data_IF_108280769499
#
_entry.id   IF_108280769499
#
_cell.length_a   1.000
_cell.length_b   1.000
_cell.length_c   1.000
_cell.angle_alpha   90.00
_cell.angle_beta   90.00
_cell.angle_gamma   90.00
#
_symmetry.space_group_name_H-M   'P 1'
#
loop_
_entity.id
_entity.type
_entity.pdbx_description
1 polymer ?
#
# COMPACT_ATOMS: atom_id res chain seq x y z
N UNK A 1 -9.59 -12.67 11.41
CA UNK A 1 -9.73 -12.09 9.50
C UNK A 1 -8.19 -13.64 9.40
N UNK A 2 -7.09 -12.52 9.84
CA UNK A 2 -5.95 -13.58 9.53
C UNK A 2 -5.14 -13.59 10.68
N UNK A 3 -4.64 -14.79 11.32
CA UNK A 3 -3.94 -14.54 12.46
C UNK A 3 -1.94 -15.46 11.76
N UNK A 4 -1.33 -14.61 12.19
CA UNK A 4 -0.03 -15.15 11.48
C UNK A 4 0.70 -15.45 13.10
N UNK A 5 1.63 -16.69 13.01
CA UNK A 5 2.09 -17.35 14.34
C UNK A 5 3.36 -17.90 14.03
N UNK A 6 4.34 -17.56 14.98
CA UNK A 6 5.72 -17.92 14.89
C UNK A 6 6.10 -17.45 13.06
N UNK A 7 6.00 -16.72 12.30
CA UNK A 7 5.91 -16.59 11.22
C UNK A 7 7.36 -16.16 11.00
N UNK A 8 8.31 -17.16 9.78
CA UNK A 8 9.30 -17.14 9.43
C UNK A 8 9.28 -17.09 7.93
N UNK A 9 10.30 -16.13 7.24
CA UNK A 9 10.54 -15.51 6.02
C UNK A 9 11.88 -15.90 5.27
N UNK A 10 12.13 -16.12 4.47
CA UNK A 10 13.27 -16.11 3.75
C UNK A 10 13.41 -15.95 2.50
N UNK A 11 14.50 -14.86 2.18
CA UNK A 11 15.04 -15.31 0.49
C UNK A 11 16.30 -15.84 0.34
N UNK A 12 15.99 -17.34 -0.61
CA UNK A 12 17.11 -18.01 -0.22
C UNK A 12 17.38 -18.70 1.36
N UNK A 13 18.78 -18.39 1.84
CA UNK A 13 19.27 -18.59 3.22
C UNK A 13 18.81 -17.26 3.78
N UNK A 14 19.25 -16.09 3.39
CA UNK A 14 18.56 -15.63 4.16
C UNK A 14 17.71 -15.08 4.74
N UNK A 15 17.70 -14.77 6.30
CA UNK A 15 16.08 -14.68 6.90
C UNK A 15 15.56 -13.21 7.17
N UNK A 16 14.31 -13.05 6.42
CA UNK A 16 13.98 -11.67 6.35
C UNK A 16 13.44 -10.86 7.54
N UNK A 17 12.35 -12.37 7.57
CA UNK A 17 10.87 -12.22 8.48
C UNK A 17 11.17 -12.90 9.54
N UNK A 18 11.72 -13.06 10.89
CA UNK A 18 11.80 -14.09 12.29
C UNK A 18 11.06 -14.20 13.12
N UNK A 19 9.94 -14.71 13.67
CA UNK A 19 9.19 -15.51 14.77
C UNK A 19 8.22 -13.96 14.98
N UNK A 20 7.48 -13.71 13.66
CA UNK A 20 6.55 -12.77 13.59
C UNK A 20 4.93 -13.52 14.15
N UNK A 21 4.50 -12.91 15.00
CA UNK A 21 2.96 -12.93 15.97
C UNK A 21 2.50 -11.83 15.37
N UNK A 22 1.44 -11.77 14.77
CA UNK A 22 0.17 -10.83 13.63
C UNK A 22 -1.14 -11.32 13.92
N UNK A 23 -2.06 -10.16 14.46
CA UNK A 23 -3.51 -10.84 14.18
C UNK A 23 -3.91 -9.70 13.38
N UNK A 24 -4.42 -9.68 12.01
CA UNK A 24 -5.60 -8.55 11.53
C UNK A 24 -6.68 -8.72 11.34
N UNK A 25 -7.50 -8.19 12.14
CA UNK A 25 -9.05 -7.98 11.94
C UNK A 25 -9.55 -6.89 11.51
N UNK A 26 -10.94 -7.94 11.23
CA UNK A 26 -11.88 -7.11 10.15
C UNK A 26 -11.95 -6.02 10.85
N UNK A 27 -12.21 -4.71 9.57
CA UNK A 27 -12.41 -2.93 10.03
C UNK A 27 -11.36 -2.48 10.47
N UNK A 28 -9.94 -3.50 10.84
CA UNK A 28 -8.86 -2.46 11.88
C UNK A 28 -8.27 -1.91 10.41
N UNK A 29 -7.75 -0.70 11.14
CA UNK A 29 -6.73 0.05 10.19
C UNK A 29 -5.28 -0.27 10.98
N UNK A 30 -4.30 -0.82 10.19
CA UNK A 30 -3.19 -0.67 10.63
C UNK A 30 -2.27 -0.14 9.78
N UNK A 31 -1.52 0.41 10.99
CA UNK A 31 0.16 0.87 10.06
C UNK A 31 1.21 -0.04 10.64
N UNK A 32 2.46 -0.24 9.67
CA UNK A 32 3.55 -0.79 9.87
C UNK A 32 4.58 0.04 9.58
N UNK A 33 5.48 0.53 10.89
CA UNK A 33 6.21 1.54 10.77
C UNK A 33 7.76 0.56 10.97
N UNK A 34 8.89 1.22 10.15
CA UNK A 34 10.26 0.65 10.64
C UNK A 34 10.93 0.76 9.46
N UNK A 35 12.36 0.61 10.26
CA UNK A 35 13.66 1.29 9.06
C UNK A 35 13.74 0.37 7.83
N UNK A 36 14.31 1.29 6.79
CA UNK A 36 14.31 0.12 5.35
C UNK A 36 15.17 -0.96 5.57
N UNK A 37 14.63 -2.07 4.98
CA UNK A 37 15.34 -3.23 5.01
C UNK A 37 14.54 -4.01 6.04
N UNK A 38 13.61 -3.50 7.35
CA UNK A 38 13.57 -3.85 8.03
C UNK A 38 12.17 -5.20 7.92
N UNK A 39 12.18 -5.90 6.70
CA UNK A 39 10.89 -6.93 6.21
C UNK A 39 9.59 -6.53 6.10
N UNK A 40 9.08 -5.18 6.28
CA UNK A 40 7.62 -4.66 6.11
C UNK A 40 6.95 -5.36 4.81
N UNK A 41 7.98 -4.87 3.84
CA UNK A 41 7.09 -5.39 2.47
C UNK A 41 7.01 -6.26 2.36
N UNK A 42 7.98 -7.38 2.99
CA UNK A 42 8.02 -9.19 2.53
C UNK A 42 6.60 -9.50 3.63
N UNK A 43 6.55 -8.86 4.80
CA UNK A 43 5.44 -9.14 5.56
C UNK A 43 4.09 -9.14 4.72
N UNK A 44 4.09 -7.77 4.50
CA UNK A 44 3.20 -7.18 3.53
C UNK A 44 2.73 -7.96 2.42
N UNK A 45 3.59 -8.51 1.61
CA UNK A 45 3.34 -9.72 0.24
C UNK A 45 3.01 -10.98 0.70
N UNK A 46 3.15 -11.49 1.97
CA UNK A 46 2.58 -12.38 2.95
C UNK A 46 1.35 -12.11 2.84
N UNK A 47 1.43 -11.36 3.76
CA UNK A 47 -0.34 -10.82 4.17
C UNK A 47 -0.92 -11.16 3.04
N UNK A 48 -0.74 -10.43 1.80
CA UNK A 48 -1.22 -10.30 0.71
C UNK A 48 -1.65 -11.74 -0.22
N UNK A 49 -0.45 -12.73 0.27
CA UNK A 49 -0.99 -13.97 -0.62
C UNK A 49 -1.60 -14.99 0.45
N UNK A 50 -1.77 -14.69 1.55
CA UNK A 50 -2.92 -14.88 2.71
C UNK A 50 -3.97 -15.08 2.70
N UNK A 51 -4.77 -13.72 1.95
CA UNK A 51 -5.94 -12.98 1.56
C UNK A 51 -6.48 -13.50 0.33
N UNK A 52 -8.19 -13.63 0.07
CA UNK A 52 -8.41 -14.46 -0.89
C UNK A 52 -8.29 -12.67 -1.92
N UNK A 53 -7.92 -12.62 -2.98
CA UNK A 53 -7.61 -11.74 -3.81
C UNK A 53 -9.00 -10.68 -4.56
N UNK A 54 -9.65 -11.45 -4.75
CA UNK A 54 -11.15 -10.79 -5.25
C UNK A 54 -11.55 -9.72 -3.99
N UNK A 55 -10.81 -10.19 -2.82
CA UNK A 55 -11.23 -9.04 -1.92
C UNK A 55 -10.16 -8.29 -1.05
N UNK A 56 -9.25 -8.10 -1.70
CA UNK A 56 -7.99 -7.45 -1.11
C UNK A 56 -6.98 -6.84 -2.14
N UNK A 57 -7.25 -5.25 -2.41
CA UNK A 57 -6.70 -4.65 -3.16
C UNK A 57 -5.27 -4.45 -2.64
N UNK A 58 -4.59 -4.32 -3.94
CA UNK A 58 -2.82 -3.75 -3.48
C UNK A 58 -2.49 -2.81 -4.06
N UNK A 59 -1.54 -2.11 -3.38
CA UNK A 59 -1.15 -0.46 -3.39
C UNK A 59 0.20 -0.50 -3.65
N UNK A 60 1.17 -1.14 -4.41
CA UNK A 60 2.79 -1.60 -4.26
C UNK A 60 2.99 0.28 -4.77
N UNK A 61 4.48 0.55 -4.37
CA UNK A 61 4.70 1.61 -4.87
C UNK A 61 4.58 1.80 -6.53
N UNK A 62 4.61 2.88 -6.96
CA UNK A 62 4.47 3.80 -8.30
C UNK A 62 5.44 2.51 -9.24
N UNK A 63 6.35 2.04 -8.47
CA UNK A 63 7.04 0.81 -9.72
C UNK A 63 5.85 -0.28 -10.37
N UNK A 64 4.69 -0.38 -9.71
CA UNK A 64 4.10 -1.97 -10.04
C UNK A 64 2.68 -1.29 -11.43
N UNK A 65 3.14 -0.11 -11.36
CA UNK A 65 2.55 0.11 -13.42
C UNK A 65 3.25 -0.22 -14.28
N UNK A 66 2.16 -0.48 -15.25
CA UNK A 66 2.65 -0.78 -16.35
C UNK A 66 2.64 -0.15 -17.28
N UNK A 67 4.36 -0.16 -17.45
CA UNK A 67 4.87 1.52 -17.73
C UNK A 67 4.32 2.12 -19.54
N UNK A 68 3.99 1.06 -20.34
CA UNK A 68 3.80 0.61 -21.90
C UNK A 68 2.06 1.29 -21.88
N UNK A 69 1.06 1.07 -20.73
CA UNK A 69 0.10 1.56 -20.57
C UNK A 69 -0.37 2.84 -20.05
N UNK A 70 -1.75 3.23 -20.55
CA UNK A 70 -2.00 4.63 -20.10
C UNK A 70 -2.36 4.96 -18.92
N UNK A 71 -2.85 5.86 -18.18
CA UNK A 71 -3.71 5.70 -17.00
C UNK A 71 -4.89 4.89 -17.00
N UNK A 72 -5.90 5.12 -18.14
CA UNK A 72 -6.65 4.33 -18.26
C UNK A 72 -6.34 2.82 -17.72
N UNK A 73 -6.02 2.29 -18.55
CA UNK A 73 -5.33 1.09 -18.76
C UNK A 73 -4.91 0.44 -17.14
N UNK A 74 -3.93 1.20 -16.36
CA UNK A 74 -3.45 1.19 -15.25
C UNK A 74 -4.53 1.11 -13.90
N UNK A 75 -5.67 2.20 -14.13
CA UNK A 75 -6.74 2.37 -13.02
C UNK A 75 -7.53 1.19 -13.81
N UNK A 76 -7.28 0.89 -14.87
CA UNK A 76 -8.84 0.10 -15.03
C UNK A 76 -8.37 -1.90 -14.73
N UNK A 77 -6.97 -1.86 -14.74
CA UNK A 77 -6.69 -3.15 -14.24
C UNK A 77 -7.22 -3.66 -12.72
N UNK A 78 -7.43 -2.72 -12.53
CA UNK A 78 -8.36 -3.15 -11.00
C UNK A 78 -9.69 -3.29 -11.16
N UNK A 79 -10.11 -3.17 -11.98
CA UNK A 79 -11.37 -3.83 -12.18
C UNK A 79 -11.26 -5.39 -13.11
N UNK A 80 -9.96 -6.22 -13.56
CA UNK A 80 -10.45 -7.30 -14.16
C UNK A 80 -10.83 -8.99 -13.64
N UNK A 81 -10.94 -8.80 -12.57
CA UNK A 81 -11.78 -9.84 -11.76
C UNK A 81 -13.26 -9.50 -11.60
N UNK A 82 -13.48 -8.30 -12.29
CA UNK A 82 -15.18 -8.03 -12.37
C UNK A 82 -15.96 -8.24 -13.08
N UNK A 83 -15.19 -8.13 -14.30
CA UNK A 83 -15.56 -8.50 -16.14
C UNK A 83 -15.41 -9.81 -16.19
N UNK A 84 -15.85 -10.45 -17.14
CA UNK A 84 -15.61 -11.63 -18.09
C UNK A 84 -14.09 -10.93 -19.07
N UNK A 85 -13.46 -12.13 -19.24
CA UNK A 85 -12.16 -11.89 -20.01
C UNK A 85 -12.64 -11.24 -21.49
N UNK A 86 -13.41 -11.74 -22.10
CA UNK A 86 -13.50 -10.73 -23.62
C UNK A 86 -14.31 -9.66 -23.15
N UNK A 87 -15.09 -9.24 -22.40
CA UNK A 87 -15.20 -8.02 -21.57
C UNK A 87 -13.95 -7.22 -21.79
N UNK A 88 -12.91 -7.67 -21.10
CA UNK A 88 -11.84 -6.61 -20.65
C UNK A 88 -11.11 -7.01 -21.69
N UNK A 89 -10.87 -7.87 -22.60
CA UNK A 89 -10.54 -7.50 -24.04
C UNK A 89 -10.82 -6.46 -25.18
N UNK A 90 -12.09 -6.39 -25.26
CA UNK A 90 -13.03 -6.08 -25.99
C UNK A 90 -11.95 -4.32 -24.99
N UNK A 91 -12.13 -3.71 -23.91
CA UNK A 91 -12.01 -2.86 -23.24
C UNK A 91 -10.55 -2.44 -23.48
N UNK A 92 -9.78 -2.98 -23.31
CA UNK A 92 -8.33 -2.77 -23.76
C UNK A 92 -7.73 -2.19 -25.07
N UNK A 93 -8.47 -2.88 -25.92
CA UNK A 93 -8.52 -2.19 -27.16
C UNK A 93 -9.43 -0.85 -27.78
N UNK A 94 -10.80 -0.62 -27.18
CA UNK A 94 -11.50 0.05 -27.44
C UNK A 94 -11.95 0.95 -25.49
N UNK A 95 -11.80 1.66 -24.98
CA UNK A 95 -12.43 1.90 -23.79
C UNK A 95 -13.36 2.11 -24.09
N UNK A 96 -14.70 1.59 -22.94
CA UNK A 96 -16.14 1.22 -23.30
C UNK A 96 -15.99 3.02 -22.15
N UNK A 97 -17.16 3.60 -23.18
CA UNK A 97 -17.50 5.41 -22.53
C UNK A 97 -17.49 5.18 -21.04
N UNK A 98 -18.54 4.04 -20.51
CA UNK A 98 -18.87 3.88 -18.83
C UNK A 98 -17.53 3.56 -18.32
N UNK A 99 -16.57 3.09 -18.78
CA UNK A 99 -15.70 2.60 -17.57
C UNK A 99 -14.15 4.26 -17.83
N UNK A 100 -14.48 4.60 -19.10
CA UNK A 100 -14.15 5.98 -19.02
C UNK A 100 -14.15 6.94 -18.05
N UNK A 101 -15.85 7.37 -18.13
CA UNK A 101 -15.77 8.15 -17.43
C UNK A 101 -16.19 8.34 -16.19
N UNK A 102 -15.94 6.67 -15.52
CA UNK A 102 -15.73 6.62 -14.16
C UNK A 102 -14.32 6.44 -13.81
N UNK A 103 -13.99 6.54 -14.48
CA UNK A 103 -11.83 6.51 -14.28
C UNK A 103 -11.77 7.84 -14.28
N UNK A 104 -12.33 8.77 -15.46
CA UNK A 104 -12.11 10.41 -15.24
C UNK A 104 -12.74 10.89 -13.98
N UNK A 105 -13.72 10.91 -13.27
CA UNK A 105 -14.27 11.28 -12.21
C UNK A 105 -13.28 10.30 -11.01
N UNK A 106 -12.71 9.14 -11.18
CA UNK A 106 -11.77 8.99 -10.07
C UNK A 106 -10.40 10.02 -9.91
N UNK A 107 -9.98 9.98 -11.56
CA UNK A 107 -8.79 10.77 -11.28
C UNK A 107 -8.95 12.48 -11.00
N UNK A 108 -10.46 12.96 -11.00
CA UNK A 108 -10.62 13.93 -10.52
C UNK A 108 -10.47 14.01 -8.87
N UNK A 109 -11.08 13.07 -7.90
CA UNK A 109 -10.94 12.78 -6.91
C UNK A 109 -9.73 12.76 -6.20
N UNK A 110 -8.85 12.19 -7.32
CA UNK A 110 -7.24 12.14 -7.12
C UNK A 110 -6.42 13.29 -7.30
N UNK A 111 -7.39 13.75 -7.89
CA UNK A 111 -6.40 15.24 -8.49
C UNK A 111 -5.30 15.44 -9.37
N UNK A 112 -5.77 14.03 -10.05
CA UNK A 112 -5.09 13.87 -11.38
C UNK A 112 -5.56 14.86 -12.79
N UNK A 113 -5.70 15.90 -12.60
CA UNK A 113 -5.83 16.60 -14.36
C UNK A 113 -5.03 16.38 -15.16
N UNK A 114 -4.98 15.03 -15.94
CA UNK A 114 -4.74 14.48 -17.51
C UNK A 114 -5.22 13.71 -17.92
N UNK A 115 -5.01 13.37 -19.01
CA UNK A 115 -5.39 12.71 -20.52
C UNK A 115 -5.65 10.98 -19.91
N UNK A 116 -6.54 10.71 -20.08
CA UNK A 116 -6.93 9.26 -19.72
C UNK A 116 -5.73 8.48 -20.64
N UNK A 117 -5.61 8.51 -21.72
CA UNK A 117 -4.76 8.14 -23.02
C UNK A 117 -2.96 8.32 -22.71
N UNK A 118 -2.73 9.18 -21.61
CA UNK A 118 -1.41 9.89 -21.74
C UNK A 118 -0.70 8.46 -21.00
N UNK A 119 0.55 7.90 -21.20
CA UNK A 119 1.27 6.80 -20.87
C UNK A 119 1.82 7.44 -19.55
N UNK A 120 1.79 6.07 -18.77
CA UNK A 120 2.49 6.75 -17.06
C UNK A 120 3.65 6.72 -17.60
N UNK A 121 4.68 6.73 -18.32
CA UNK A 121 6.29 6.74 -18.35
C UNK A 121 6.03 8.49 -18.18
N UNK A 122 5.24 9.29 -18.95
CA UNK A 122 5.20 10.60 -18.72
C UNK A 122 4.64 11.44 -17.57
N UNK A 123 4.51 10.21 -16.54
CA UNK A 123 3.79 10.93 -15.55
C UNK A 123 5.18 11.18 -14.57
N UNK A 124 5.25 12.16 -13.42
CA UNK A 124 5.69 12.84 -12.14
C UNK A 124 5.60 11.71 -11.58
N UNK A 125 6.40 11.37 -10.33
CA UNK A 125 6.67 10.21 -9.08
C UNK A 125 5.54 10.57 -8.27
N UNK A 126 4.60 11.64 -8.03
CA UNK A 126 3.22 11.73 -7.39
C UNK A 126 2.30 11.22 -8.57
N UNK A 127 2.40 11.78 -9.37
CA UNK A 127 0.80 11.67 -10.70
C UNK A 127 1.03 10.12 -10.32
N UNK A 128 2.41 9.09 -10.95
CA UNK A 128 1.95 7.66 -10.52
C UNK A 128 1.70 7.03 -9.70
N UNK A 129 1.67 7.81 -8.42
CA UNK A 129 1.34 6.96 -6.98
C UNK A 129 0.06 7.27 -7.24
N UNK A 130 -0.53 8.85 -7.64
CA UNK A 130 -2.53 8.68 -7.73
C UNK A 130 -2.78 7.81 -8.62
N UNK A 131 -1.86 7.39 -9.67
CA UNK A 131 -2.34 6.20 -10.73
C UNK A 131 -2.79 4.99 -9.90
N UNK A 132 -1.46 4.51 -8.90
CA UNK A 132 -1.35 3.12 -8.47
C UNK A 132 -2.68 2.91 -7.53
N UNK A 133 -3.24 4.00 -6.25
CA UNK A 133 -3.96 4.39 -5.43
C UNK A 133 -5.41 4.10 -6.50
N UNK A 134 -5.18 5.09 -7.52
CA UNK A 134 -6.67 5.37 -8.47
C UNK A 134 -7.06 3.85 -8.21
N UNK A 135 -5.65 2.56 -9.00
CA UNK A 135 -6.39 1.21 -9.59
C UNK A 135 -6.62 0.11 -8.17
N UNK A 136 -5.70 0.60 -6.70
CA UNK A 136 -6.59 -0.12 -5.54
C UNK A 136 -7.69 0.07 -5.41
N UNK A 137 -8.59 1.76 -5.57
CA UNK A 137 -9.26 2.13 -5.52
C UNK A 137 -10.78 1.68 -6.30
N UNK A 138 -10.27 1.87 -7.40
CA UNK A 138 -11.20 0.73 -8.40
C UNK A 138 -11.58 -0.42 -8.77
N UNK A 139 -10.57 -1.58 -8.36
CA UNK A 139 -10.67 -2.59 -7.60
C UNK A 139 -12.22 -2.43 -6.61
N UNK A 140 -12.65 -1.49 -5.75
CA UNK A 140 -13.78 -1.84 -5.13
C UNK A 140 -13.55 -2.88 -3.56
N UNK A 141 -12.29 -3.27 -3.33
CA UNK A 141 -12.28 -4.31 -2.78
C UNK A 141 -12.65 -3.45 -1.25
N UNK A 142 -12.87 -4.75 -0.09
CA UNK A 142 -12.97 -4.07 1.10
C UNK A 142 -11.50 -4.04 1.98
N UNK A 143 -10.81 -4.69 1.85
CA UNK A 143 -9.37 -4.78 2.25
C UNK A 143 -8.46 -3.75 1.44
N UNK A 144 -7.27 -3.40 1.86
CA UNK A 144 -6.40 -2.83 0.97
C UNK A 144 -5.09 -3.67 1.72
N UNK A 145 -4.52 -3.50 0.89
CA UNK A 145 -3.27 -3.93 1.44
C UNK A 145 -1.95 -2.44 0.75
N UNK A 146 -1.25 -1.90 1.09
CA UNK A 146 -0.30 -0.60 0.39
C UNK A 146 0.96 -0.73 1.06
N UNK A 147 2.00 -0.66 0.25
CA UNK A 147 3.31 -0.45 0.73
C UNK A 147 3.82 1.25 0.30
N UNK A 148 4.13 1.75 1.03
CA UNK A 148 4.90 3.35 1.25
C UNK A 148 3.41 4.08 -0.09
N UNK A 149 2.30 4.08 0.11
CA UNK A 149 1.65 5.00 -0.94
C UNK A 149 1.91 6.41 -1.10
N UNK A 150 2.28 7.09 -0.12
CA UNK A 150 2.53 8.81 0.00
C UNK A 150 3.94 9.22 -0.25
N UNK A 151 4.96 7.83 -0.34
CA UNK A 151 6.10 8.37 -0.37
C UNK A 151 7.02 9.93 -1.72
N UNK A 152 5.96 9.75 -2.46
CA UNK A 152 6.27 10.82 -3.73
C UNK A 152 5.19 11.73 -3.20
N UNK A 153 4.55 12.07 -1.98
CA UNK A 153 3.43 13.09 -1.94
C UNK A 153 3.67 13.84 -0.93
N UNK A 154 3.08 15.06 -0.80
CA UNK A 154 3.24 16.28 0.15
C UNK A 154 2.29 15.72 1.14
N UNK A 155 2.68 16.33 2.47
CA UNK A 155 2.17 15.78 3.33
C UNK A 155 0.44 16.05 3.21
N UNK A 156 0.31 17.32 2.83
CA UNK A 156 -1.23 18.05 2.19
C UNK A 156 -2.33 16.51 1.77
N UNK A 157 -1.22 16.55 0.48
CA UNK A 157 -2.04 15.28 -0.65
C UNK A 157 -1.69 13.88 0.38
N UNK A 158 -0.89 13.39 1.15
CA UNK A 158 -1.23 12.49 1.56
C UNK A 158 -2.41 12.38 2.82
N UNK A 159 -2.64 12.88 3.16
CA UNK A 159 -3.69 13.20 4.63
C UNK A 159 -4.89 13.46 3.44
N UNK A 160 -5.44 13.83 2.41
CA UNK A 160 -6.52 13.86 1.50
C UNK A 160 -6.61 12.41 1.12
N UNK A 161 -5.58 12.08 0.81
CA UNK A 161 -5.75 10.72 -0.34
C UNK A 161 -5.57 9.20 1.13
N UNK A 162 -5.52 9.71 2.27
CA UNK A 162 -5.81 8.56 3.43
C UNK A 162 -6.59 8.46 4.08
N UNK A 163 -7.27 10.28 3.72
CA UNK A 163 -8.94 10.17 4.00
C UNK A 163 -9.92 9.20 3.26
N UNK A 164 -9.69 9.49 1.66
CA UNK A 164 -10.65 8.65 0.74
C UNK A 164 -10.25 7.38 0.73
N UNK A 165 -9.08 6.64 1.08
CA UNK A 165 -8.64 5.43 1.37
C UNK A 165 -9.13 4.82 2.87
N UNK A 166 -9.13 5.68 3.97
CA UNK A 166 -10.13 5.12 4.91
C UNK A 166 -11.85 5.00 4.91
N UNK A 167 -12.25 5.73 3.74
CA UNK A 167 -13.59 6.34 3.17
C UNK A 167 -13.81 4.72 2.26
N UNK A 168 -13.34 4.49 1.61
CA UNK A 168 -13.47 3.45 0.67
C UNK A 168 -13.15 1.70 1.44
N UNK A 169 -11.77 2.11 2.06
CA UNK A 169 -11.63 0.23 2.22
C UNK A 169 -11.89 0.14 4.30
N UNK A 170 -12.77 -0.73 4.30
CA UNK A 170 -13.22 -0.98 5.80
C UNK A 170 -11.82 -1.60 7.00
N UNK A 171 -11.18 -2.35 5.92
CA UNK A 171 -9.96 -3.31 6.66
C UNK A 171 -8.19 -2.38 5.40
N UNK A 172 -7.60 -1.91 6.31
CA UNK A 172 -6.24 -1.22 6.08
C UNK A 172 -5.36 -1.76 6.39
N UNK A 173 -4.36 -2.26 5.89
CA UNK A 173 -2.43 -2.80 6.22
C UNK A 173 -1.78 -1.72 4.98
N UNK A 174 -1.43 -0.55 5.82
CA UNK A 174 -0.37 0.21 5.27
C UNK A 174 1.16 0.20 6.12
N UNK A 175 1.68 0.41 5.06
CA UNK A 175 3.46 0.41 5.43
C UNK A 175 4.03 1.91 5.43
N UNK A 176 4.24 2.50 5.75
CA UNK A 176 4.50 3.72 6.13
C UNK A 176 5.95 4.00 6.82
N UNK A 177 6.56 5.25 6.60
CA UNK A 177 7.77 6.23 6.87
C UNK A 177 6.94 7.51 8.07
N UNK A 178 5.86 8.11 7.78
CA UNK A 178 5.41 8.99 8.93
C UNK A 178 4.98 8.38 10.01
N UNK A 179 5.33 8.37 10.79
CA UNK A 179 5.41 7.97 12.20
C UNK A 179 3.73 9.22 13.05
N UNK A 180 3.91 10.10 11.92
CA UNK A 180 3.24 11.02 12.77
C UNK A 180 1.49 10.57 12.34
N UNK A 181 1.68 10.25 11.03
CA UNK A 181 0.47 10.27 10.11
C UNK A 181 -0.08 9.26 10.34
N UNK A 182 1.11 7.91 11.02
CA UNK A 182 0.08 6.70 11.11
C UNK A 182 -0.69 6.85 12.68
N UNK A 183 0.10 7.53 13.29
CA UNK A 183 -0.40 8.01 14.93
C UNK A 183 -1.88 8.52 14.99
N UNK A 184 -1.97 9.54 13.81
CA UNK A 184 -3.37 10.60 13.62
C UNK A 184 -4.09 9.37 12.82
N UNK A 185 -4.04 8.48 11.92
CA UNK A 185 -4.83 8.09 11.16
C UNK A 185 -5.54 5.99 11.21
N UNK A 186 -4.61 5.62 12.01
CA UNK A 186 -4.42 4.21 12.48
C UNK A 186 -5.49 4.09 13.84
N UNK A 187 -5.87 2.71 13.53
CA UNK A 187 -6.49 2.63 15.12
C UNK A 187 -4.98 1.85 15.76
N UNK A 188 -4.13 1.34 15.31
CA UNK A 188 -3.07 0.52 15.93
C UNK A 188 -1.80 0.24 14.66
N UNK A 189 -0.49 0.29 15.58
CA UNK A 189 0.73 0.75 14.68
C UNK A 189 1.85 -0.82 15.04
N UNK A 190 2.27 -0.99 14.49
CA UNK A 190 2.85 -2.11 14.61
C UNK A 190 5.19 -1.69 13.96
N UNK A 191 5.99 -1.55 15.15
CA UNK A 191 6.80 -1.59 14.82
C UNK A 191 8.08 -2.78 14.28
N UNK A 192 8.46 -2.33 13.20
CA UNK A 192 9.31 -3.79 12.20
C UNK A 192 10.65 -3.18 12.48
N UNK A 193 11.53 -3.70 12.86
CA UNK A 193 13.22 -3.48 12.46
C UNK A 193 13.84 -5.29 12.61
N UNK A 194 14.94 -5.76 11.84
CA UNK A 194 15.60 -6.59 11.65
C UNK A 194 14.57 -8.08 11.94
N UNK A 195 13.18 -7.95 11.00
CA UNK A 195 12.57 -9.23 10.87
C UNK A 195 11.85 -9.69 11.56
N UNK A 196 11.51 -8.50 13.23
CA UNK A 196 10.98 -8.67 14.16
C UNK A 196 10.13 -7.73 14.49
N UNK A 197 8.49 -8.29 15.03
CA UNK A 197 7.91 -7.28 16.07
C UNK A 197 8.91 -6.62 16.97
N UNK A 198 8.84 -4.84 16.63
CA UNK A 198 9.30 -4.60 18.45
C UNK A 198 8.44 -4.18 19.49
N UNK A 199 7.39 -3.81 18.33
CA UNK A 199 6.35 -2.96 19.37
C UNK A 199 4.84 -3.59 18.49
N UNK A 200 3.57 -3.49 19.12
CA UNK A 200 2.39 -3.73 18.49
C UNK A 200 1.41 -2.96 19.82
N UNK A 201 1.14 -1.98 19.48
CA UNK A 201 0.34 -0.91 20.28
C UNK A 201 -1.15 0.07 19.33
N UNK A 202 -1.68 0.16 20.48
CA UNK A 202 -2.35 1.04 19.90
C UNK A 202 -1.74 2.44 19.63
N UNK A 203 -2.76 3.60 18.18
CA UNK A 203 -1.88 4.22 18.01
C UNK A 203 -1.66 5.47 18.57
N UNK A 204 -2.63 5.31 19.80
CA UNK A 204 -2.51 6.56 20.77
C UNK A 204 -1.54 6.52 21.64
N UNK A 205 -0.65 4.96 22.05
CA UNK A 205 0.22 4.70 23.07
C UNK A 205 1.47 4.62 22.14
N UNK A 206 1.51 5.17 21.27
CA UNK A 206 3.20 5.32 20.47
C UNK A 206 3.61 6.56 20.38
N UNK A 207 4.64 6.62 21.41
CA UNK A 207 4.79 7.82 21.78
C UNK A 207 6.68 7.78 21.23
N UNK A 208 7.38 8.95 21.04
CA UNK A 208 9.17 9.33 21.07
C UNK A 208 9.66 8.10 21.26
N UNK A 209 9.41 7.61 22.26
CA UNK A 209 10.34 6.74 23.33
C UNK A 209 10.15 5.23 22.75
N UNK A 210 9.47 5.19 22.26
CA UNK A 210 9.13 3.69 20.85
C UNK A 210 9.28 3.75 20.34
N UNK A 211 9.14 4.87 19.46
CA UNK A 211 9.61 5.43 18.01
C UNK A 211 11.58 5.08 17.87
N UNK A 212 11.91 6.25 19.34
CA UNK A 212 13.47 6.07 19.13
C UNK A 212 14.39 4.58 19.15
N UNK A 213 13.45 3.74 19.90
CA UNK A 213 13.76 2.39 19.89
C UNK A 213 14.03 1.67 18.81
N UNK A 214 12.85 2.25 17.95
CA UNK A 214 12.63 1.17 16.82
C UNK A 214 13.45 1.80 15.38
N UNK A 215 14.23 3.40 15.41
CA UNK A 215 15.12 3.87 15.04
C UNK A 215 16.22 3.55 15.18
N UNK A 216 16.77 3.62 16.36
CA UNK A 216 18.02 3.60 17.28
C UNK A 216 18.78 2.02 16.91
N UNK A 217 18.45 1.25 16.08
CA UNK A 217 18.90 0.49 15.48
C UNK A 217 19.41 0.01 13.96
N UNK A 218 19.07 1.17 13.35
CA UNK A 218 19.64 1.68 11.83
C UNK A 218 20.90 2.36 12.55
N UNK A 219 20.98 2.65 12.95
CA UNK A 219 22.59 3.80 13.68
C UNK A 219 23.80 2.49 14.09
N UNK A 220 23.18 1.63 14.70
CA UNK A 220 24.45 0.46 14.60
C UNK A 220 24.88 -0.54 13.37
N UNK A 221 24.23 -0.58 12.52
CA UNK A 221 24.90 -1.05 11.08
C UNK A 221 25.56 -0.14 9.97
N UNK A 222 25.17 1.14 10.13
CA UNK A 222 26.27 2.54 9.22
C UNK A 222 27.82 2.29 10.18
N UNK A 223 28.00 1.81 11.54
CA UNK A 223 29.21 1.72 12.12
C UNK A 223 30.36 0.31 11.85
N UNK A 224 29.45 -0.18 11.01
CA UNK A 224 30.20 -1.50 10.66
C UNK A 224 31.03 -1.33 9.00
N UNK A 225 30.48 -0.70 8.40
CA UNK A 225 31.01 -0.76 7.48
C UNK A 225 32.16 0.84 6.59
N UNK A 226 32.97 1.03 7.85
CA UNK A 226 33.77 2.18 7.66
C UNK A 226 35.19 1.65 8.23
#
# INVERSE_FOLDING_TARGET
MLELVDLKLSYGDTPVVTGVNLKLRQGEKLAILGPSGGGKTTLLHHIYQSLPKSSTALCVQSKALVDNLSVFHNIYMGALDRHLWLYNLLNLVWPFPKQGSAISLLCQELELDLPLHKPVTQLSGGQRQRVAIGRALYQKAPVLLADEPFSALDGEMSRRLLATLKASFSTQVVVMHDANLAREAFDRVVGIAQGRVLFDLPAAEVNESVLARLYKQENKLECFDG
#
